data_IF_496586737338
#
_entry.id   IF_496586737338
#
_cell.length_a   1.000
_cell.length_b   1.000
_cell.length_c   1.000
_cell.angle_alpha   90.00
_cell.angle_beta   90.00
_cell.angle_gamma   90.00
#
_symmetry.space_group_name_H-M   'P 1'
#
loop_
_entity.id
_entity.type
_entity.pdbx_description
1 polymer ?
#
# COMPACT_ATOMS: atom_id res chain seq x y z
N UNK A 1 -1.79 -21.79 18.87
CA UNK A 1 -2.01 -20.26 18.54
C UNK A 1 -1.97 -20.16 16.78
N UNK A 2 -3.49 -20.35 16.21
CA UNK A 2 -3.19 -20.86 14.65
C UNK A 2 -2.80 -19.13 14.71
N UNK A 3 -1.33 -18.61 13.81
CA UNK A 3 -1.00 -18.03 12.89
C UNK A 3 -2.21 -17.69 11.79
N UNK A 4 -2.54 -16.40 11.92
CA UNK A 4 -3.53 -16.37 10.77
C UNK A 4 -2.44 -15.81 9.75
N UNK A 5 -2.98 -16.77 8.43
CA UNK A 5 -2.17 -16.36 7.41
C UNK A 5 -2.18 -14.79 7.23
N UNK A 6 -1.33 -13.85 6.88
CA UNK A 6 -1.60 -12.55 6.45
C UNK A 6 -2.80 -12.52 4.94
N UNK A 7 -2.33 -13.16 4.44
CA UNK A 7 -2.51 -12.84 2.95
C UNK A 7 -3.68 -13.94 2.96
N UNK A 8 -4.74 -13.74 2.40
CA UNK A 8 -6.47 -14.42 2.22
C UNK A 8 -6.60 -15.74 1.20
N UNK A 9 -7.25 -16.48 1.82
CA UNK A 9 -7.16 -17.79 0.87
C UNK A 9 -7.69 -17.31 -0.85
N UNK A 10 -7.69 -16.03 -1.21
CA UNK A 10 -8.02 -15.83 -2.91
C UNK A 10 -6.74 -15.72 -3.62
N UNK A 11 -5.60 -15.39 -2.77
CA UNK A 11 -4.45 -15.12 -3.59
C UNK A 11 -3.40 -16.71 -3.72
N UNK A 12 -3.85 -17.49 -2.49
CA UNK A 12 -3.32 -18.76 -2.79
C UNK A 12 -3.98 -19.83 -3.72
N UNK A 13 -4.93 -19.43 -4.32
CA UNK A 13 -6.19 -19.87 -4.75
C UNK A 13 -5.81 -19.25 -6.58
N UNK A 14 -5.34 -18.43 -6.55
CA UNK A 14 -5.37 -17.53 -8.11
C UNK A 14 -3.34 -18.38 -8.10
N UNK A 15 -2.84 -18.16 -7.61
CA UNK A 15 -1.17 -18.85 -7.87
C UNK A 15 -1.33 -20.55 -8.04
N UNK A 16 -2.25 -21.26 -7.48
CA UNK A 16 -2.57 -22.35 -7.65
C UNK A 16 -3.56 -23.09 -9.32
N UNK A 17 -3.97 -21.97 -9.32
CA UNK A 17 -4.12 -21.69 -10.68
C UNK A 17 -3.45 -21.42 -11.95
N UNK A 18 -2.32 -20.86 -11.12
CA UNK A 18 -1.13 -20.47 -12.27
C UNK A 18 -0.18 -21.65 -12.34
N UNK A 19 -0.10 -22.33 -11.50
CA UNK A 19 0.80 -23.62 -11.41
C UNK A 19 -0.12 -24.44 -12.43
N UNK A 20 -1.20 -25.21 -11.85
CA UNK A 20 -1.69 -26.21 -12.69
C UNK A 20 -2.25 -25.96 -13.95
N UNK A 21 -2.16 -24.89 -15.05
CA UNK A 21 -2.43 -25.14 -16.52
C UNK A 21 -1.33 -24.42 -17.45
N UNK A 22 0.21 -25.15 -17.15
CA UNK A 22 1.07 -24.53 -17.94
C UNK A 22 1.36 -25.88 -18.46
N UNK A 23 2.27 -25.94 -19.83
CA UNK A 23 2.74 -27.05 -20.58
C UNK A 23 4.15 -27.38 -20.09
N UNK A 24 4.74 -27.63 -19.56
CA UNK A 24 5.70 -28.39 -18.53
C UNK A 24 6.79 -28.90 -19.67
N UNK A 25 7.62 -28.09 -19.64
CA UNK A 25 8.74 -28.49 -20.52
C UNK A 25 10.48 -28.43 -20.15
N UNK A 26 11.31 -29.06 -20.27
CA UNK A 26 12.76 -28.75 -20.69
C UNK A 26 13.26 -27.67 -21.34
N UNK A 27 13.37 -26.58 -21.08
CA UNK A 27 13.99 -25.38 -21.10
C UNK A 27 15.43 -25.39 -21.36
N UNK A 28 16.28 -25.12 -22.59
CA UNK A 28 18.11 -24.60 -21.97
C UNK A 28 17.73 -23.47 -21.48
N UNK A 29 18.75 -23.26 -20.59
CA UNK A 29 18.98 -22.30 -19.39
C UNK A 29 19.74 -21.16 -20.30
N UNK A 30 19.80 -20.93 -21.27
CA UNK A 30 20.57 -20.17 -22.49
C UNK A 30 19.43 -19.32 -23.05
N UNK A 31 18.27 -19.51 -23.66
CA UNK A 31 17.26 -19.39 -23.90
C UNK A 31 16.08 -19.41 -22.91
N UNK A 32 16.54 -18.71 -21.12
CA UNK A 32 15.63 -18.09 -20.37
C UNK A 32 16.42 -16.73 -20.35
N UNK A 33 15.54 -15.57 -20.51
CA UNK A 33 15.83 -14.70 -19.90
C UNK A 33 15.02 -13.74 -18.24
N UNK A 34 15.62 -13.32 -17.88
CA UNK A 34 15.26 -12.46 -16.76
C UNK A 34 14.29 -11.42 -17.23
N UNK A 35 13.22 -10.97 -16.47
CA UNK A 35 12.76 -9.88 -16.83
C UNK A 35 13.33 -8.79 -15.95
N UNK A 36 13.79 -7.86 -16.39
CA UNK A 36 14.48 -6.40 -16.23
C UNK A 36 13.54 -5.71 -15.30
N UNK A 37 11.99 -5.48 -15.24
CA UNK A 37 11.24 -5.05 -14.74
C UNK A 37 10.57 -5.58 -13.44
N UNK A 38 11.41 -6.35 -13.23
CA UNK A 38 11.25 -7.23 -11.27
C UNK A 38 12.11 -6.91 -10.51
N UNK A 39 11.96 -5.74 -9.71
CA UNK A 39 13.36 -5.38 -8.94
C UNK A 39 13.69 -6.24 -7.69
N UNK A 40 13.42 -7.27 -7.26
CA UNK A 40 14.56 -8.11 -6.61
C UNK A 40 15.91 -7.39 -5.81
N UNK A 41 15.80 -6.56 -4.91
CA UNK A 41 16.97 -5.62 -4.78
C UNK A 41 18.01 -6.75 -3.48
N UNK A 42 17.23 -7.72 -3.56
CA UNK A 42 18.38 -8.28 -2.10
C UNK A 42 17.89 -9.95 -2.14
N UNK A 43 18.43 -10.95 -2.74
CA UNK A 43 18.98 -12.15 -2.97
C UNK A 43 20.11 -12.34 -1.97
N UNK A 44 20.01 -12.76 -0.61
CA UNK A 44 20.98 -13.29 0.53
C UNK A 44 22.20 -14.58 -0.23
N UNK A 45 23.13 -14.06 -1.10
CA UNK A 45 23.68 -15.17 -1.52
C UNK A 45 23.61 -16.14 -0.91
N UNK A 46 24.08 -16.57 0.45
CA UNK A 46 24.21 -17.68 1.29
C UNK A 46 22.33 -18.51 1.19
N UNK A 47 21.45 -17.99 1.23
CA UNK A 47 20.34 -18.88 0.74
C UNK A 47 20.30 -19.56 -0.69
N UNK A 48 21.12 -18.41 -2.04
CA UNK A 48 20.63 -18.82 -2.96
C UNK A 48 22.27 -20.30 -3.32
N UNK A 49 22.81 -20.15 -2.79
CA UNK A 49 23.97 -21.50 -2.39
C UNK A 49 23.87 -22.28 -1.70
N UNK A 50 22.48 -22.12 -0.77
CA UNK A 50 22.11 -23.44 -0.29
C UNK A 50 21.15 -24.20 -0.89
N UNK A 51 20.45 -23.20 -1.85
CA UNK A 51 18.77 -23.91 -2.59
C UNK A 51 20.04 -24.52 -4.14
N UNK A 52 21.20 -23.96 -4.67
CA UNK A 52 21.64 -24.16 -5.29
C UNK A 52 22.44 -25.97 -5.37
N UNK A 53 22.80 -26.06 -3.88
CA UNK A 53 23.35 -27.35 -3.33
C UNK A 53 22.14 -28.47 -3.64
N UNK A 54 21.08 -28.14 -3.12
CA UNK A 54 19.67 -29.15 -3.18
C UNK A 54 19.09 -29.31 -4.56
N UNK A 55 19.53 -28.26 -5.60
CA UNK A 55 18.91 -28.30 -6.66
C UNK A 55 20.28 -29.19 -7.36
N UNK A 56 21.09 -29.43 -6.88
CA UNK A 56 22.50 -30.55 -7.84
C UNK A 56 22.16 -31.86 -7.20
N UNK A 57 21.44 -31.68 -5.99
CA UNK A 57 21.06 -33.12 -5.91
C UNK A 57 20.01 -33.83 -5.87
N UNK A 58 19.26 -33.02 -5.59
CA UNK A 58 17.85 -34.20 -6.04
C UNK A 58 16.62 -33.02 -7.55
N UNK A 59 17.33 -32.53 -8.09
CA UNK A 59 16.79 -31.48 -9.02
C UNK A 59 15.95 -30.31 -8.78
N UNK A 60 15.52 -29.73 -10.14
CA UNK A 60 14.44 -28.73 -9.62
C UNK A 60 13.19 -29.23 -9.39
N UNK A 61 12.53 -29.23 -7.94
CA UNK A 61 11.38 -30.07 -8.07
C UNK A 61 10.23 -29.17 -8.23
N UNK A 62 10.05 -28.17 -8.22
CA UNK A 62 8.97 -26.96 -8.70
C UNK A 62 9.44 -26.30 -9.85
N UNK A 63 9.00 -26.04 -11.18
CA UNK A 63 8.77 -25.95 -12.36
C UNK A 63 9.22 -24.19 -12.03
N UNK A 64 10.06 -23.57 -12.68
CA UNK A 64 9.75 -22.11 -12.72
C UNK A 64 8.42 -21.86 -13.80
N UNK A 65 7.76 -20.43 -13.77
CA UNK A 65 6.70 -20.32 -14.70
C UNK A 65 7.89 -19.17 -15.39
N UNK A 66 7.42 -19.17 -16.78
CA UNK A 66 7.76 -18.60 -18.33
C UNK A 66 6.72 -18.40 -19.19
N UNK A 67 7.16 -17.17 -19.81
CA UNK A 67 6.56 -17.24 -21.05
C UNK A 67 7.13 -16.88 -22.41
N UNK A 68 6.53 -17.27 -22.91
CA UNK A 68 7.13 -17.46 -24.94
C UNK A 68 7.47 -15.68 -25.19
N UNK A 69 8.77 -15.16 -25.68
CA UNK A 69 9.14 -13.75 -25.98
C UNK A 69 10.15 -14.05 -26.90
N UNK A 70 9.76 -13.53 -28.22
CA UNK A 70 10.40 -14.43 -29.37
C UNK A 70 10.91 -15.21 -29.62
N UNK A 71 12.43 -15.52 -29.63
CA UNK A 71 13.25 -16.99 -29.29
C UNK A 71 13.29 -17.15 -28.12
N UNK A 72 13.12 -16.75 -27.25
CA UNK A 72 13.63 -16.51 -25.42
C UNK A 72 12.18 -16.96 -24.96
N UNK A 73 12.64 -17.50 -23.70
CA UNK A 73 11.09 -17.88 -22.66
C UNK A 73 11.63 -16.64 -21.49
N UNK A 74 10.72 -15.66 -21.14
CA UNK A 74 11.20 -14.35 -19.97
C UNK A 74 10.21 -14.78 -18.99
N UNK A 75 11.09 -14.99 -17.90
CA UNK A 75 10.48 -15.51 -16.44
C UNK A 75 9.72 -14.80 -15.48
N UNK A 76 8.69 -15.39 -15.51
CA UNK A 76 7.69 -14.97 -14.77
C UNK A 76 7.71 -14.82 -13.24
N UNK A 77 7.50 -16.28 -13.05
CA UNK A 77 8.05 -16.69 -11.55
C UNK A 77 9.06 -17.64 -10.98
N UNK A 78 9.61 -17.61 -10.17
CA UNK A 78 10.91 -18.40 -9.82
C UNK A 78 12.07 -18.33 -10.17
N UNK A 79 12.63 -16.95 -9.98
CA UNK A 79 14.02 -16.59 -10.37
C UNK A 79 14.61 -17.01 -9.45
N UNK A 80 14.59 -17.32 -7.85
CA UNK A 80 15.96 -17.59 -7.11
C UNK A 80 15.64 -19.13 -7.68
N UNK A 81 14.84 -20.21 -8.23
CA UNK A 81 14.85 -21.50 -8.59
C UNK A 81 16.01 -21.73 -10.14
N UNK A 82 15.58 -20.38 -10.54
CA UNK A 82 16.38 -20.04 -11.92
C UNK A 82 17.67 -19.53 -11.93
N UNK A 83 18.18 -19.33 -10.75
CA UNK A 83 19.70 -18.81 -10.48
C UNK A 83 20.52 -20.08 -9.99
N UNK A 84 19.71 -19.88 -8.91
CA UNK A 84 19.89 -21.60 -8.24
C UNK A 84 20.31 -22.57 -9.15
N UNK A 85 19.64 -23.22 -10.27
CA UNK A 85 19.67 -24.02 -10.86
C UNK A 85 21.16 -23.48 -12.33
N UNK A 86 20.95 -22.62 -12.61
CA UNK A 86 22.40 -21.58 -13.22
C UNK A 86 24.07 -22.09 -12.16
N UNK A 87 23.62 -21.80 -10.72
CA UNK A 87 24.62 -22.20 -10.09
C UNK A 87 25.17 -23.57 -9.76
N UNK A 88 23.60 -24.43 -9.86
CA UNK A 88 24.13 -25.57 -9.70
C UNK A 88 24.34 -26.56 -11.31
N UNK A 89 24.64 -26.12 -12.44
CA UNK A 89 25.23 -25.99 -13.50
C UNK A 89 24.20 -27.14 -13.98
N UNK A 90 22.81 -26.70 -13.99
CA UNK A 90 22.16 -27.76 -14.63
C UNK A 90 22.09 -26.59 -16.38
N UNK A 91 22.21 -27.91 -17.42
CA UNK A 91 21.98 -26.92 -18.73
C UNK A 91 20.67 -27.06 -19.21
N UNK A 92 19.52 -27.58 -18.81
CA UNK A 92 18.33 -27.35 -18.92
C UNK A 92 17.18 -27.12 -17.49
N UNK A 93 15.74 -26.58 -17.65
CA UNK A 93 15.65 -26.50 -16.68
C UNK A 93 13.86 -27.06 -17.06
N UNK A 94 13.47 -27.44 -15.33
CA UNK A 94 11.61 -27.56 -15.86
C UNK A 94 10.78 -26.38 -15.82
N UNK A 95 10.37 -26.06 -15.98
CA UNK A 95 9.53 -24.46 -17.33
C UNK A 95 8.27 -25.25 -17.42
N UNK A 96 7.42 -24.53 -16.81
CA UNK A 96 5.97 -23.93 -17.11
C UNK A 96 5.16 -22.90 -17.96
N UNK A 97 5.64 -23.38 -19.28
CA UNK A 97 5.31 -22.65 -20.13
C UNK A 97 3.68 -21.66 -20.33
N UNK A 98 3.53 -20.39 -19.96
CA UNK A 98 2.06 -20.06 -20.53
C UNK A 98 2.35 -18.54 -21.38
N UNK A 99 1.28 -18.65 -22.00
CA UNK A 99 0.70 -17.28 -22.87
C UNK A 99 0.24 -16.28 -21.93
N UNK A 100 1.23 -15.60 -21.87
CA UNK A 100 0.89 -14.64 -21.34
C UNK A 100 1.12 -13.05 -21.74
N UNK A 101 0.36 -12.43 -21.80
CA UNK A 101 0.87 -10.99 -22.49
C UNK A 101 1.14 -10.24 -21.62
N UNK A 102 2.48 -8.79 -21.77
CA UNK A 102 2.95 -8.09 -21.42
C UNK A 102 2.26 -7.75 -19.79
N UNK A 103 1.08 -7.40 -20.10
CA UNK A 103 0.26 -6.78 -18.84
C UNK A 103 -0.25 -7.92 -17.84
N UNK A 104 -1.06 -9.42 -18.16
CA UNK A 104 -0.64 -10.51 -17.45
C UNK A 104 0.41 -10.74 -16.84
N UNK A 105 1.83 -10.39 -17.28
CA UNK A 105 3.13 -11.49 -17.13
C UNK A 105 3.44 -10.25 -16.23
N UNK A 106 3.03 -9.20 -16.44
CA UNK A 106 3.50 -7.73 -14.79
C UNK A 106 2.65 -8.03 -13.62
N UNK A 107 1.44 -8.30 -14.17
CA UNK A 107 0.58 -8.41 -12.80
C UNK A 107 0.49 -9.83 -12.21
N UNK A 108 1.27 -11.00 -12.63
CA UNK A 108 1.34 -11.92 -12.43
C UNK A 108 2.73 -11.46 -11.08
N UNK A 109 4.03 -10.88 -11.68
CA UNK A 109 5.09 -10.97 -11.19
C UNK A 109 4.94 -9.99 -9.50
N UNK A 110 3.66 -9.05 -10.16
CA UNK A 110 3.52 -8.17 -8.88
C UNK A 110 2.67 -9.09 -7.72
N UNK A 111 1.84 -9.64 -7.75
CA UNK A 111 1.17 -10.76 -6.91
C UNK A 111 2.18 -11.32 -6.31
N UNK A 112 3.23 -12.27 -7.14
CA UNK A 112 3.85 -13.23 -6.63
C UNK A 112 4.98 -12.40 -5.58
N UNK A 113 5.37 -10.90 -5.97
CA UNK A 113 6.35 -10.49 -4.78
C UNK A 113 5.46 -10.03 -3.74
N UNK A 114 4.38 -9.76 -3.69
CA UNK A 114 2.73 -9.37 -2.54
C UNK A 114 2.89 -10.20 -1.34
N UNK A 115 3.36 -11.65 -2.41
CA UNK A 115 2.97 -12.79 -1.03
C UNK A 115 4.53 -13.29 -0.60
N UNK A 116 5.03 -12.30 -0.77
CA UNK A 116 6.54 -12.49 0.16
C UNK A 116 6.33 -11.50 1.76
N UNK A 117 6.92 -12.94 2.74
CA UNK A 117 6.35 -12.22 4.25
C UNK A 117 7.31 -11.40 4.56
N UNK A 118 8.17 -10.69 4.03
CA UNK A 118 9.13 -9.75 4.87
C UNK A 118 9.26 -8.15 3.95
N UNK A 119 7.51 -7.76 3.23
CA UNK A 119 7.74 -6.50 2.60
C UNK A 119 6.76 -6.08 3.62
N UNK A 120 7.52 -4.63 4.08
CA UNK A 120 7.61 -3.20 4.21
C UNK A 120 5.89 -2.94 3.71
N UNK A 121 5.15 -1.88 4.88
CA UNK A 121 3.90 -1.42 4.33
C UNK A 121 4.31 -0.27 3.61
N UNK A 122 5.42 0.05 3.29
CA UNK A 122 5.84 1.19 1.97
C UNK A 122 5.73 0.29 0.43
N UNK A 123 6.34 -0.56 0.94
CA UNK A 123 6.66 -1.62 -0.41
C UNK A 123 4.85 -2.43 -1.28
N UNK A 124 4.24 -2.70 0.25
CA UNK A 124 2.74 -3.32 -0.36
C UNK A 124 2.21 -2.24 -0.51
N UNK A 125 1.93 -1.11 -0.08
CA UNK A 125 1.21 0.22 -0.74
C UNK A 125 1.24 0.88 -2.03
N UNK A 126 2.68 0.63 -2.27
CA UNK A 126 3.52 1.05 -3.71
C UNK A 126 3.08 -0.34 -4.97
N UNK A 127 2.86 -1.80 -4.39
CA UNK A 127 2.00 -2.41 -5.22
C UNK A 127 0.86 -2.08 -5.47
N UNK A 128 0.04 -2.33 -4.17
CA UNK A 128 -1.36 -1.80 -4.33
C UNK A 128 -1.61 -0.26 -5.33
N UNK A 129 -0.82 0.76 -4.83
CA UNK A 129 -0.99 1.79 -6.19
C UNK A 129 -0.58 1.24 -7.85
N UNK A 130 0.43 0.61 -7.67
CA UNK A 130 0.60 0.15 -9.30
C UNK A 130 -0.38 -0.70 -9.60
N UNK A 131 -1.21 -1.49 -8.95
CA UNK A 131 -2.14 -2.14 -9.55
C UNK A 131 -3.57 -1.30 -9.91
N UNK A 132 -3.43 -0.20 -9.47
CA UNK A 132 -4.81 0.80 -9.42
C UNK A 132 -4.12 1.71 -10.67
N UNK A 133 -2.79 2.29 -11.04
CA UNK A 133 -2.24 3.30 -11.82
C UNK A 133 -2.18 2.43 -13.18
N UNK A 134 -1.33 1.30 -13.09
CA UNK A 134 -1.20 0.55 -14.41
C UNK A 134 -2.09 -0.25 -14.84
N UNK A 135 -2.80 -0.82 -14.40
CA UNK A 135 -4.31 -2.21 -14.76
C UNK A 135 -5.23 -1.86 -14.57
N UNK A 136 -5.05 -0.47 -14.21
CA UNK A 136 -7.43 -0.11 -13.79
C UNK A 136 -7.87 -0.44 -12.61
N UNK A 137 -7.56 -1.06 -11.80
CA UNK A 137 -8.12 -1.71 -10.91
C UNK A 137 -8.76 -0.86 -10.09
N UNK A 138 -10.24 -0.86 -9.59
CA UNK A 138 -10.22 -0.06 -8.32
C UNK A 138 -10.24 -1.03 -7.51
N UNK A 139 -10.25 0.14 -5.84
CA UNK A 139 -9.43 -0.51 -4.81
C UNK A 139 -10.05 -1.82 -4.49
N UNK A 140 -11.65 -1.96 -5.03
CA UNK A 140 -12.84 -2.99 -4.14
C UNK A 140 -12.07 -4.07 -5.35
N UNK A 141 -11.84 -4.13 -6.62
CA UNK A 141 -11.72 -5.15 -7.31
C UNK A 141 -10.10 -5.39 -6.71
N UNK A 142 -9.38 -5.23 -6.36
CA UNK A 142 -8.03 -5.36 -5.85
C UNK A 142 -8.20 -6.27 -4.77
N UNK A 143 -9.12 -5.46 -4.04
CA UNK A 143 -9.42 -6.16 -2.45
C UNK A 143 -10.01 -7.65 -2.80
N UNK A 144 -11.01 -7.97 -3.39
CA UNK A 144 -11.34 -8.94 -3.84
C UNK A 144 -10.54 -9.81 -4.60
N UNK A 145 -9.57 -9.57 -5.02
CA UNK A 145 -8.45 -10.20 -5.62
C UNK A 145 -7.58 -10.94 -4.96
N UNK A 146 -6.74 -10.14 -3.78
CA UNK A 146 -5.81 -10.65 -2.65
C UNK A 146 -6.66 -11.34 -1.61
N UNK A 147 -8.04 -10.99 -1.53
CA UNK A 147 -8.60 -11.67 -0.83
C UNK A 147 -9.07 -10.91 0.96
N UNK A 148 -8.72 -9.59 1.10
CA UNK A 148 -8.93 -8.24 1.35
C UNK A 148 -9.93 -7.14 1.94
N UNK A 149 -10.21 -6.59 3.26
CA UNK A 149 -11.27 -5.72 2.75
C UNK A 149 -10.42 -4.42 2.03
N UNK A 150 -11.19 -3.60 1.44
CA UNK A 150 -11.26 -2.58 0.44
C UNK A 150 -10.84 -1.49 1.74
N UNK A 151 -10.99 -1.34 2.76
CA UNK A 151 -10.54 -0.56 3.72
C UNK A 151 -9.29 -0.66 3.96
N UNK A 152 -8.52 -1.96 3.87
CA UNK A 152 -7.48 -2.42 3.90
C UNK A 152 -6.23 -1.65 2.89
N UNK A 153 -6.77 -2.05 1.55
CA UNK A 153 -6.23 -1.53 0.40
C UNK A 153 -6.04 0.29 0.66
N UNK A 154 -7.11 0.88 0.51
CA UNK A 154 -7.64 2.11 0.89
C UNK A 154 -6.22 2.93 1.80
N UNK A 155 -6.55 2.37 2.83
CA UNK A 155 -5.08 2.55 4.28
C UNK A 155 -3.84 2.58 3.64
N UNK A 156 -3.68 1.61 3.00
CA UNK A 156 -2.45 1.33 2.53
C UNK A 156 -1.80 2.31 1.36
N UNK A 157 -2.82 2.54 0.28
CA UNK A 157 -2.17 3.47 -0.39
C UNK A 157 -2.16 5.19 0.10
N UNK A 158 -3.11 5.14 0.78
CA UNK A 158 -3.42 6.63 2.02
C UNK A 158 -1.64 6.87 2.55
N UNK A 159 -1.12 5.77 2.97
CA UNK A 159 0.13 6.15 3.91
C UNK A 159 0.73 6.54 3.07
N UNK A 160 1.24 6.19 0.92
CA UNK A 160 2.14 6.93 0.04
C UNK A 160 2.08 8.58 0.25
N UNK A 161 1.03 9.00 1.00
CA UNK A 161 0.94 10.49 0.67
C UNK A 161 1.31 10.95 2.16
N UNK A 162 2.38 10.22 3.00
CA UNK A 162 2.89 10.81 3.66
C UNK A 162 4.20 11.40 3.09
N UNK A 163 5.33 12.28 4.46
CA UNK A 163 6.40 12.71 3.29
C UNK A 163 7.34 11.76 3.86
N UNK A 164 8.37 11.61 2.70
CA UNK A 164 9.40 10.60 2.54
C UNK A 164 10.27 10.66 4.12
N UNK A 165 10.55 11.37 4.42
CA UNK A 165 11.09 11.28 5.74
C UNK A 165 10.44 10.11 6.64
N UNK A 166 8.91 10.16 7.32
CA UNK A 166 8.12 9.39 7.81
C UNK A 166 8.14 7.79 6.69
N UNK A 167 8.01 7.94 5.44
CA UNK A 167 7.85 6.59 4.99
C UNK A 167 9.43 5.76 4.88
N UNK A 168 10.50 6.55 5.03
CA UNK A 168 11.49 5.96 5.48
C UNK A 168 11.28 5.25 7.18
N UNK A 169 10.84 6.17 7.66
CA UNK A 169 10.97 5.10 9.59
C UNK A 169 9.42 4.31 9.21
N UNK A 170 8.83 3.93 8.48
CA UNK A 170 8.20 2.98 8.28
C UNK A 170 8.49 1.39 7.29
N UNK A 171 9.43 2.19 6.56
CA UNK A 171 10.29 1.24 6.11
C UNK A 171 11.03 0.49 6.65
N UNK A 172 12.02 1.22 7.30
CA UNK A 172 12.56 0.55 8.66
C UNK A 172 12.04 0.05 10.10
N UNK A 173 10.81 -0.39 9.94
CA UNK A 173 9.86 -0.37 11.10
C UNK A 173 9.77 0.08 12.21
N UNK A 174 10.08 0.97 12.33
CA UNK A 174 10.52 2.39 13.61
C UNK A 174 9.07 2.67 13.76
N UNK A 175 8.17 3.23 12.59
CA UNK A 175 6.90 3.55 12.77
C UNK A 175 5.87 2.22 12.10
N UNK A 176 4.75 2.01 12.68
CA UNK A 176 4.05 0.88 12.48
C UNK A 176 2.90 1.67 11.20
N UNK A 177 2.14 0.88 10.61
CA UNK A 177 1.03 0.89 9.91
C UNK A 177 0.15 1.74 10.60
N UNK A 178 -0.29 1.41 11.64
CA UNK A 178 -1.19 2.10 12.56
C UNK A 178 -0.66 3.61 13.20
N UNK A 179 0.59 3.90 13.14
CA UNK A 179 1.20 5.48 13.70
C UNK A 179 1.39 6.31 12.21
N UNK A 180 1.35 5.48 10.98
CA UNK A 180 1.32 6.34 9.54
C UNK A 180 -0.63 6.18 9.19
N UNK A 181 -1.68 5.57 9.80
CA UNK A 181 -2.67 5.94 9.31
C UNK A 181 -2.92 7.77 10.45
N UNK A 182 -2.62 6.99 11.53
CA UNK A 182 -3.19 8.52 12.45
C UNK A 182 -2.26 9.85 12.10
N UNK A 183 -1.07 9.73 11.80
CA UNK A 183 -0.25 10.74 11.51
C UNK A 183 -0.57 11.46 9.89
N UNK A 184 -1.77 10.65 8.89
CA UNK A 184 -2.29 11.23 7.95
C UNK A 184 -2.94 12.18 8.29
N UNK A 185 -3.56 11.93 8.96
CA UNK A 185 -4.84 12.99 9.62
C UNK A 185 -4.36 14.14 9.98
N UNK A 186 -2.75 14.47 10.05
CA UNK A 186 -2.80 15.36 10.93
C UNK A 186 -1.79 16.25 9.27
N UNK A 187 -2.48 17.84 9.44
CA UNK A 187 -2.25 18.39 8.14
C UNK A 187 -1.15 19.27 8.24
N UNK A 188 -0.38 19.46 9.37
CA UNK A 188 0.70 20.13 10.09
C UNK A 188 1.99 19.42 9.70
N UNK A 189 3.07 19.48 8.99
CA UNK A 189 4.39 18.55 9.39
C UNK A 189 5.51 18.74 10.63
N UNK A 190 4.64 20.38 11.55
CA UNK A 190 5.36 20.35 12.62
C UNK A 190 4.93 19.60 13.67
N UNK A 191 3.81 19.33 13.71
CA UNK A 191 2.86 18.42 14.55
C UNK A 191 3.15 16.80 14.49
N UNK A 192 3.18 16.41 12.92
CA UNK A 192 3.70 15.15 12.55
C UNK A 192 5.32 14.97 13.36
N UNK A 193 6.19 15.87 13.10
CA UNK A 193 7.11 15.92 13.53
C UNK A 193 7.03 15.07 14.63
N UNK A 194 6.60 16.08 16.00
CA UNK A 194 6.14 16.32 16.99
C UNK A 194 5.47 14.96 17.65
N UNK A 195 4.66 14.81 16.85
CA UNK A 195 4.22 12.73 17.34
C UNK A 195 5.23 11.83 16.85
N UNK A 196 5.66 12.23 15.82
CA UNK A 196 7.04 10.92 15.42
C UNK A 196 7.97 10.49 16.76
N UNK A 197 8.18 12.35 16.74
CA UNK A 197 8.88 12.24 18.43
C UNK A 197 9.15 11.19 19.55
N UNK A 198 7.62 11.53 19.74
CA UNK A 198 7.14 11.09 20.74
C UNK A 198 6.92 9.25 20.41
N UNK A 199 6.84 9.11 19.68
CA UNK A 199 6.76 8.20 19.14
C UNK A 199 7.96 7.41 19.30
N UNK A 200 9.10 7.88 19.04
CA UNK A 200 10.34 7.24 18.69
C UNK A 200 10.83 7.03 20.67
N UNK A 201 10.85 8.27 20.99
CA UNK A 201 11.70 8.48 22.71
C UNK A 201 10.80 7.92 23.54
N UNK A 202 9.02 8.49 23.44
CA UNK A 202 8.49 8.03 24.72
C UNK A 202 8.08 6.47 24.48
N UNK A 203 7.50 5.69 23.12
CA UNK A 203 7.00 4.73 22.63
C UNK A 203 5.25 4.72 23.17
N UNK A 204 4.90 5.67 22.86
CA UNK A 204 3.23 5.68 22.46
C UNK A 204 2.57 4.94 21.52
N UNK A 205 1.69 4.34 21.78
CA UNK A 205 0.88 3.79 21.53
C UNK A 205 0.34 4.28 20.65
N UNK A 206 -0.37 3.42 19.32
CA UNK A 206 -1.30 3.26 18.03
C UNK A 206 -2.37 4.31 19.23
N UNK A 207 -2.79 3.60 20.16
CA UNK A 207 -4.04 3.73 20.28
C UNK A 207 -4.34 5.05 20.89
N UNK A 208 -2.89 5.31 21.48
CA UNK A 208 -2.84 6.77 22.67
C UNK A 208 -3.08 7.77 21.24
N UNK A 209 -2.21 7.68 20.46
CA UNK A 209 -1.85 8.57 19.21
C UNK A 209 -3.02 9.01 18.95
N UNK A 210 -4.42 7.69 18.06
CA UNK A 210 -5.61 8.16 18.08
C UNK A 210 -6.36 9.17 18.67
N UNK A 211 -6.58 8.79 19.95
CA UNK A 211 -7.43 9.60 21.26
C UNK A 211 -6.24 11.11 21.25
N UNK A 212 -5.13 11.23 21.34
CA UNK A 212 -4.89 12.29 21.26
C UNK A 212 -5.45 13.21 20.20
N UNK A 213 -4.89 12.83 18.88
CA UNK A 213 -5.40 13.23 17.96
C UNK A 213 -6.69 14.16 17.54
N UNK A 214 -8.05 12.24 17.76
CA UNK A 214 -9.06 12.94 18.07
C UNK A 214 -9.76 13.92 18.73
N UNK A 215 -9.11 14.04 20.45
CA UNK A 215 -8.96 14.90 20.97
C UNK A 215 -9.13 16.15 20.41
N UNK A 216 -7.89 16.51 20.14
CA UNK A 216 -7.20 18.02 19.76
C UNK A 216 -8.37 18.02 18.07
N UNK A 217 -9.12 17.50 17.18
CA UNK A 217 -10.23 17.83 16.37
C UNK A 217 -11.55 17.89 17.31
N UNK A 218 -11.74 17.01 18.26
CA UNK A 218 -12.96 17.58 18.89
C UNK A 218 -13.04 18.83 19.64
N UNK A 219 -11.71 19.13 19.82
CA UNK A 219 -11.36 20.61 20.65
C UNK A 219 -11.52 22.12 19.66
N UNK A 220 -11.23 21.49 18.76
CA UNK A 220 -10.88 22.77 17.57
C UNK A 220 -11.77 22.61 17.29
N UNK A 221 -13.30 21.70 16.63
CA UNK A 221 -14.69 21.67 16.40
C UNK A 221 -15.65 22.73 17.21
N UNK A 222 -15.34 22.51 18.72
CA UNK A 222 -16.25 22.57 20.25
C UNK A 222 -15.92 24.19 20.09
N UNK A 223 -14.54 24.97 20.02
CA UNK A 223 -14.42 26.27 19.73
C UNK A 223 -15.46 26.68 18.76
N UNK A 224 -14.90 26.70 17.74
CA UNK A 224 -16.25 26.75 16.37
C UNK A 224 -17.30 26.97 16.47
N UNK A 225 -17.57 25.74 16.99
CA UNK A 225 -19.55 25.51 16.80
C UNK A 225 -19.95 26.05 18.23
N UNK A 226 -19.29 26.50 19.39
CA UNK A 226 -19.74 27.70 20.22
C UNK A 226 -20.02 28.78 19.34
N UNK A 227 -19.51 29.16 18.70
CA UNK A 227 -19.21 30.82 17.97
C UNK A 227 -20.24 30.71 16.93
N UNK A 228 -19.98 29.46 16.34
CA UNK A 228 -21.35 29.32 15.08
C UNK A 228 -22.46 29.32 15.90
N UNK A 229 -23.12 28.58 16.70
CA UNK A 229 -24.43 29.02 17.73
C UNK A 229 -24.39 30.18 18.51
N UNK A 230 -23.77 30.93 18.79
CA UNK A 230 -24.14 32.25 19.40
C UNK A 230 -24.30 33.31 18.09
N UNK A 231 -23.36 32.99 16.51
CA UNK A 231 -23.55 33.72 16.05
C UNK A 231 -25.22 33.41 15.05
N UNK A 232 -25.35 31.91 15.42
CA UNK A 232 -26.32 31.67 14.42
C UNK A 232 -27.81 32.13 15.50
N UNK A 233 -27.87 32.15 17.08
CA UNK A 233 -28.58 32.51 17.89
C UNK A 233 -28.98 34.17 17.21
N UNK A 234 -27.43 35.08 17.30
CA UNK A 234 -28.42 36.16 17.28
C UNK A 234 -28.73 36.74 15.66
N UNK A 235 -28.19 36.55 14.69
CA UNK A 235 -28.28 36.61 13.31
C UNK A 235 -29.80 35.61 13.05
N UNK A 236 -30.31 35.11 13.88
CA UNK A 236 -30.86 34.18 13.39
C UNK A 236 -31.21 33.22 11.54
N UNK A 237 -30.13 33.03 11.19
CA UNK A 237 -29.44 31.91 10.12
C UNK A 237 -28.41 31.41 10.01
N UNK A 238 -27.95 30.61 9.16
CA UNK A 238 -27.27 29.17 9.21
C UNK A 238 -25.76 30.25 9.04
N UNK A 239 -24.99 29.42 10.22
CA UNK A 239 -23.72 30.45 9.99
C UNK A 239 -22.84 29.25 9.97
N UNK A 240 -21.35 29.35 9.15
CA UNK A 240 -20.46 28.48 9.40
C UNK A 240 -18.88 29.10 9.21
N UNK A 241 -18.06 28.85 10.40
CA UNK A 241 -17.10 29.15 10.49
C UNK A 241 -15.96 28.23 10.16
N UNK A 242 -14.92 28.56 9.78
CA UNK A 242 -13.44 27.76 9.13
C UNK A 242 -12.61 28.51 9.24
N UNK A 243 -11.56 27.74 9.91
CA UNK A 243 -10.30 28.76 10.03
C UNK A 243 -9.22 27.53 9.63
N UNK A 244 -8.61 27.95 8.81
CA UNK A 244 -7.05 27.70 8.04
C UNK A 244 -6.00 27.91 8.32
N UNK A 245 -5.31 28.06 8.09
CA UNK A 245 -3.37 28.12 7.73
C UNK A 245 -3.67 29.95 8.35
N UNK A 246 -4.03 30.01 9.85
CA UNK A 246 -3.68 31.16 10.41
C UNK A 246 -5.13 32.20 9.97
N UNK A 247 -5.88 31.94 8.81
CA UNK A 247 -6.95 33.11 8.35
C UNK A 247 -8.28 32.34 8.65
N UNK A 248 -9.15 32.66 9.21
CA UNK A 248 -10.17 32.38 9.52
C UNK A 248 -11.61 32.68 8.30
N UNK A 249 -12.98 32.36 7.87
CA UNK A 249 -14.02 33.12 7.52
C UNK A 249 -15.10 32.83 8.05
N UNK A 250 -15.83 33.35 7.95
CA UNK A 250 -17.49 33.68 8.47
C UNK A 250 -18.69 33.48 7.30
N UNK A 251 -19.10 32.45 7.33
CA UNK A 251 -20.09 32.36 6.09
C UNK A 251 -21.56 32.49 6.90
N UNK A 252 -22.39 33.69 6.10
CA UNK A 252 -23.64 33.67 6.61
C UNK A 252 -24.54 33.18 5.60
N UNK A 253 -25.63 32.68 5.35
CA UNK A 253 -26.24 32.12 4.46
C UNK A 253 -27.49 33.01 4.76
N UNK A 254 -28.06 33.36 3.55
CA UNK A 254 -29.58 34.21 3.28
C UNK A 254 -30.24 33.69 3.00
N UNK A 255 -31.40 33.99 2.39
CA UNK A 255 -32.18 32.82 1.70
C UNK A 255 -32.99 34.60 1.40
N UNK A 256 -33.11 35.77 1.47
CA UNK A 256 -34.03 36.83 1.20
C UNK A 256 -33.17 38.11 0.94
N UNK A 257 -33.63 39.17 0.56
CA UNK A 257 -33.01 40.62 0.44
C UNK A 257 -33.36 41.23 2.04
N UNK A 258 -34.41 41.13 2.73
CA UNK A 258 -34.92 41.51 3.59
C UNK A 258 -33.88 40.76 4.72
N UNK A 259 -33.53 39.20 4.80
CA UNK A 259 -32.51 38.48 5.37
C UNK A 259 -31.02 39.63 5.74
N UNK A 260 -30.32 40.08 4.18
CA UNK A 260 -29.30 40.72 4.33
C UNK A 260 -29.52 41.84 4.86
N UNK A 261 -30.66 42.87 5.10
CA UNK A 261 -30.61 43.80 5.50
C UNK A 261 -30.82 43.93 7.08
N UNK A 262 -32.04 43.10 7.61
CA UNK A 262 -31.45 42.67 8.61
C UNK A 262 -30.59 41.74 9.56
N UNK A 263 -29.88 41.68 8.75
CA UNK A 263 -28.46 41.06 9.10
C UNK A 263 -27.00 42.27 9.46
N UNK A 264 -27.50 42.81 8.17
CA UNK A 264 -26.77 44.35 8.57
C UNK A 264 -26.79 45.34 9.51
N UNK A 265 -28.55 45.41 10.01
CA UNK A 265 -28.17 46.34 11.12
C UNK A 265 -28.63 45.58 12.31
N UNK A 266 -28.14 44.05 12.32
CA UNK A 266 -27.57 43.10 13.41
C UNK A 266 -26.17 43.63 13.95
N UNK A 267 -25.14 43.88 12.45
CA UNK A 267 -23.39 43.60 12.60
C UNK A 267 -23.14 45.33 12.67
N UNK A 268 -24.15 46.31 12.48
CA UNK A 268 -23.81 47.74 12.25
C UNK A 268 -23.95 48.29 14.03
N UNK A 269 -24.82 47.08 14.85
CA UNK A 269 -24.92 47.95 16.34
C UNK A 269 -23.51 47.43 17.01
#
# INVERSE_FOLDING_TARGET
>A
MNKKDPLGKGLSAILKDMEDKGDIRLIPVDQIITNPRQPRFDIKQETLENLAVSIREKGLLQPIVVRKKDRFYEIIAGERRYRAAVMAGLREIQASVKDYSDSEALEVALIENLQREDLNPIEVATVYDRFIKEFGYTQQQLADKIGIDRSTVANFIRILALPDWIKQLISEGRLTQGHARSLLSLKNEKEQKRFVDRILHEGISVRELEKEVRKRKEDSVSMFSAAEDILRAALGTKVNITYKKNKGKIIIEFYSREDVERILEILSR
#
